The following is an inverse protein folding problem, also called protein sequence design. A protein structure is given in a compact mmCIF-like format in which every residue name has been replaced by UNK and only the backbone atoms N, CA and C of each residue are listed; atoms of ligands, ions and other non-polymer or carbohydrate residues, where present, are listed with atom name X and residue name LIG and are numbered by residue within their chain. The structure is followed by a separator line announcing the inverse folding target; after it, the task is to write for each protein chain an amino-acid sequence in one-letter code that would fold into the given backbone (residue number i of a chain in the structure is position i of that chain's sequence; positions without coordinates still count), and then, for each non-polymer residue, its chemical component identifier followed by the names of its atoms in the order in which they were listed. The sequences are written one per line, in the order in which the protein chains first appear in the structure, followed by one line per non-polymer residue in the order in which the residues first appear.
data_IF_600164707432
#
_entry.id   IF_600164707432
#
_cell.length_a   1.000
_cell.length_b   1.000
_cell.length_c   1.000
_cell.angle_alpha   90.00
_cell.angle_beta   90.00
_cell.angle_gamma   90.00
#
_symmetry.space_group_name_H-M   'P 1'
#
loop_
_entity.id
_entity.type
_entity.pdbx_description
1 polymer ?
#
# COMPACT_ATOMS: atom_id res chain seq x y z
N UNK A 1 28.45 -7.20 -6.53
CA UNK A 1 27.30 -6.74 -5.81
C UNK A 1 26.42 -7.03 -6.44
N UNK A 2 25.19 -7.72 -5.97
CA UNK A 2 23.75 -8.13 -6.49
C UNK A 2 22.55 -6.60 -6.33
N UNK A 3 22.11 -6.25 -7.19
CA UNK A 3 20.97 -5.76 -7.40
C UNK A 3 19.93 -5.87 -7.19
N UNK A 4 19.88 -5.57 -5.89
CA UNK A 4 18.56 -6.75 -5.40
C UNK A 4 16.76 -5.29 -5.22
N UNK A 5 16.52 -5.48 -6.86
CA UNK A 5 15.63 -4.77 -7.38
C UNK A 5 14.71 -5.75 -8.10
N UNK A 6 13.41 -4.98 -8.06
CA UNK A 6 12.34 -5.72 -9.45
C UNK A 6 11.26 -4.69 -9.42
N UNK A 7 10.22 -5.18 -10.67
CA UNK A 7 9.56 -4.61 -11.22
C UNK A 7 8.54 -5.34 -10.74
N UNK A 8 7.33 -4.61 -9.85
CA UNK A 8 6.46 -5.18 -8.78
C UNK A 8 4.73 -4.91 -9.40
N UNK A 9 3.97 -6.32 -9.60
CA UNK A 9 2.64 -5.43 -9.92
C UNK A 9 1.84 -6.21 -8.95
N UNK A 10 1.40 -5.14 -7.78
CA UNK A 10 0.33 -5.45 -6.76
C UNK A 10 -0.68 -5.66 -7.61
N UNK A 11 -1.18 -6.93 -7.18
CA UNK A 11 -3.15 -7.23 -7.62
C UNK A 11 -3.63 -7.44 -6.12
N UNK A 12 -4.35 -6.57 -6.00
CA UNK A 12 -5.51 -6.50 -4.93
C UNK A 12 -7.22 -7.87 -5.46
N UNK A 13 -7.53 -7.66 -4.55
CA UNK A 13 -8.89 -8.44 -4.52
C UNK A 13 -9.82 -8.08 -5.25
N UNK A 14 -10.21 -6.86 -5.28
CA UNK A 14 -10.83 -5.77 -6.18
C UNK A 14 -10.56 -5.44 -7.75
N UNK A 15 -9.39 -6.23 -8.16
CA UNK A 15 -8.58 -5.92 -9.59
C UNK A 15 -7.50 -4.71 -9.82
N UNK A 16 -7.92 -4.51 -8.78
CA UNK A 16 -6.62 -3.31 -8.68
C UNK A 16 -5.43 -3.49 -9.34
N UNK A 17 -4.46 -3.11 -9.99
CA UNK A 17 -3.31 -3.43 -10.63
C UNK A 17 -2.48 -2.22 -10.36
N UNK A 18 -1.30 -1.97 -9.37
CA UNK A 18 -0.73 -1.25 -9.26
C UNK A 18 1.41 -1.84 -9.13
N UNK A 19 1.71 -0.94 -10.37
CA UNK A 19 2.81 -1.19 -10.76
C UNK A 19 4.11 0.12 -9.81
N UNK A 20 5.19 -0.83 -9.65
CA UNK A 20 6.33 0.30 -9.34
C UNK A 20 7.92 -0.57 -9.37
N UNK A 21 8.53 -0.22 -9.48
CA UNK A 21 10.24 -0.57 -9.44
C UNK A 21 10.56 -0.38 -7.82
N UNK A 22 11.28 -1.11 -7.11
CA UNK A 22 11.49 -0.85 -5.83
C UNK A 22 13.17 -1.98 -5.40
N UNK A 23 13.77 -1.68 -4.91
CA UNK A 23 14.55 -2.46 -3.73
C UNK A 23 14.01 -3.18 -2.28
N UNK A 24 14.60 -4.15 -1.96
CA UNK A 24 14.25 -4.52 -0.94
C UNK A 24 12.90 -5.07 -0.51
N UNK A 25 12.38 -6.52 -1.62
CA UNK A 25 11.04 -6.74 -1.98
C UNK A 25 10.65 -7.76 -0.07
N UNK A 26 11.26 -8.22 0.45
CA UNK A 26 10.95 -8.85 1.81
C UNK A 26 10.78 -7.57 2.91
N UNK A 27 10.69 -5.88 2.69
CA UNK A 27 10.40 -5.42 3.69
C UNK A 27 8.74 -5.03 3.65
N UNK A 28 8.23 -5.34 2.73
CA UNK A 28 6.82 -5.81 2.59
C UNK A 28 6.61 -7.04 3.52
N UNK A 29 7.36 -7.79 4.22
CA UNK A 29 6.88 -8.45 5.58
C UNK A 29 7.27 -8.23 6.96
N UNK A 30 8.06 -7.11 6.49
CA UNK A 30 8.59 -6.54 7.85
C UNK A 30 8.06 -5.27 8.58
N UNK A 31 7.96 -5.12 10.30
CA UNK A 31 7.43 -4.28 10.90
C UNK A 31 7.81 -4.03 11.78
N UNK A 32 8.02 -3.00 12.89
CA UNK A 32 8.21 -2.82 13.97
C UNK A 32 8.03 -3.51 14.72
N UNK A 33 7.30 -4.72 14.58
CA UNK A 33 6.73 -5.27 15.32
C UNK A 33 6.75 -6.72 15.64
N UNK A 34 6.74 -7.22 14.10
CA UNK A 34 7.31 -8.60 13.96
C UNK A 34 7.52 -8.53 12.42
N UNK A 35 8.09 -9.87 12.42
CA UNK A 35 8.00 -10.51 10.66
C UNK A 35 7.16 -11.20 10.60
N UNK A 36 6.78 -10.93 8.70
CA UNK A 36 6.16 -11.88 9.13
C UNK A 36 6.16 -12.78 7.54
N UNK A 37 6.85 -14.06 7.25
CA UNK A 37 7.36 -14.57 5.98
C UNK A 37 5.83 -14.60 5.10
N UNK A 38 4.89 -14.74 5.30
CA UNK A 38 3.99 -15.52 4.57
C UNK A 38 2.48 -14.04 4.45
N UNK A 39 3.00 -13.21 5.18
CA UNK A 39 1.59 -12.05 5.06
C UNK A 39 2.26 -10.85 4.80
N UNK A 40 2.03 -10.20 4.12
CA UNK A 40 2.62 -8.68 3.45
C UNK A 40 2.02 -7.69 4.81
N UNK A 41 2.66 -6.70 5.10
CA UNK A 41 2.61 -5.84 6.10
C UNK A 41 1.56 -4.71 5.71
N UNK A 42 0.20 -3.79 6.00
CA UNK A 42 -0.23 -3.33 5.15
C UNK A 42 0.25 -1.60 5.06
N UNK A 43 0.88 -1.42 6.04
CA UNK A 43 1.49 0.08 6.37
C UNK A 43 2.80 -0.30 5.05
N UNK A 44 3.79 -1.11 5.03
CA UNK A 44 4.37 -1.59 4.02
C UNK A 44 3.98 -1.52 2.57
N UNK A 45 2.35 -2.44 2.28
CA UNK A 45 2.03 -1.85 0.91
C UNK A 45 1.55 -1.08 0.83
N UNK A 46 1.26 0.36 1.47
CA UNK A 46 0.93 1.53 1.16
C UNK A 46 2.31 2.46 0.91
N UNK A 47 3.19 2.33 2.12
CA UNK A 47 4.56 2.63 1.62
C UNK A 47 5.23 2.70 0.41
N UNK A 48 4.79 1.42 -0.18
CA UNK A 48 5.50 1.20 -1.27
C UNK A 48 4.60 1.87 -2.76
N UNK A 49 2.89 0.87 -2.06
CA UNK A 49 2.70 1.45 -3.44
C UNK A 49 1.33 2.30 -3.51
N UNK A 50 0.99 3.00 -1.98
CA UNK A 50 0.50 4.22 -1.72
C UNK A 50 0.53 5.16 -2.68
N UNK A 51 1.25 5.65 -3.00
CA UNK A 51 1.65 6.69 -4.87
C UNK A 51 1.62 6.25 -5.83
N UNK A 52 1.20 4.99 -6.23
CA UNK A 52 1.48 4.42 -7.54
C UNK A 52 -0.39 4.59 -8.06
N UNK A 53 -0.10 5.19 -9.39
CA UNK A 53 -1.39 5.04 -9.81
C UNK A 53 -1.94 3.31 -10.37
N UNK A 54 -3.13 3.39 -10.24
CA UNK A 54 -4.06 1.94 -10.60
C UNK A 54 -4.14 1.89 -11.62
N UNK A 55 -4.88 0.40 -12.27
CA UNK A 55 -5.63 0.33 -13.74
C UNK A 55 -6.35 -1.21 -13.19
N UNK A 56 -7.38 -1.45 -13.90
CA UNK A 56 -8.09 -2.73 -13.63
C UNK A 56 -8.13 -3.52 -14.59
N UNK A 57 -7.07 -2.99 -15.74
CA UNK A 57 -7.06 -3.54 -16.59
C UNK A 57 -5.43 -4.66 -16.98
N UNK A 58 -5.48 -5.66 -16.59
CA UNK A 58 -4.32 -6.63 -17.09
C UNK A 58 -3.15 -6.35 -17.46
N UNK A 59 -3.89 -6.57 -19.02
CA UNK A 59 -2.43 -6.04 -20.07
C UNK A 59 -2.11 -4.16 -19.95
N UNK A 60 -2.71 -3.75 -19.56
CA UNK A 60 -1.70 -2.12 -19.11
C UNK A 60 -1.27 -2.05 -17.77
N UNK A 61 -1.15 -2.84 -16.77
CA UNK A 61 -0.72 -3.00 -15.40
C UNK A 61 1.06 -3.70 -16.62
N UNK A 62 1.01 -4.73 -17.21
CA UNK A 62 2.17 -5.48 -17.63
C UNK A 62 2.93 -4.77 -18.40
N UNK A 63 2.02 -4.22 -19.42
CA UNK A 63 2.97 -3.05 -20.82
C UNK A 63 3.68 -2.01 -19.58
N UNK A 64 3.23 -1.24 -18.43
CA UNK A 64 3.45 -0.27 -18.02
C UNK A 64 5.05 -0.95 -16.99
N UNK A 65 4.67 -2.00 -16.22
CA UNK A 65 5.61 -3.29 -15.94
C UNK A 65 7.18 -3.14 -16.62
N UNK A 66 6.83 -3.70 -18.14
CA UNK A 66 7.89 -3.59 -19.34
C UNK A 66 8.48 -2.54 -19.57
N UNK A 67 7.52 -1.79 -19.58
CA UNK A 67 8.18 -0.41 -20.02
C UNK A 67 8.78 0.09 -18.71
N UNK A 68 8.99 0.02 -17.66
CA UNK A 68 9.51 0.17 -16.33
C UNK A 68 11.04 -0.97 -16.64
N UNK A 69 10.65 -2.62 -16.67
CA UNK A 69 11.75 -2.74 -16.90
C UNK A 69 12.91 -3.05 -17.65
N UNK A 70 12.34 -2.84 -18.95
CA UNK A 70 13.22 -2.13 -20.52
C UNK A 70 13.89 -0.99 -20.52
N UNK A 71 13.32 -0.30 -18.94
CA UNK A 71 14.80 1.34 -18.84
C UNK A 71 15.60 0.82 -17.71
N UNK A 72 15.58 -0.47 -17.30
CA UNK A 72 16.38 -0.76 -15.73
C UNK A 72 17.79 -1.31 -16.75
N UNK A 73 19.10 -0.68 -15.64
CA UNK A 73 19.72 -1.17 -16.17
C UNK A 73 20.27 -2.97 -15.76
N UNK A 74 19.94 -2.66 -14.61
CA UNK A 74 19.86 -4.34 -14.05
C UNK A 74 18.22 -4.20 -13.56
N UNK A 75 17.93 -5.44 -13.48
CA UNK A 75 16.74 -6.05 -12.62
C UNK A 75 16.85 -7.55 -12.23
N UNK A 76 17.39 -7.62 -10.85
CA UNK A 76 17.77 -9.11 -10.41
C UNK A 76 15.96 -10.06 -10.50
N UNK A 77 15.31 -9.45 -10.10
CA UNK A 77 14.55 -10.48 -9.86
C UNK A 77 12.86 -10.39 -10.86
N UNK A 78 13.17 -8.83 -11.85
CA UNK A 78 12.43 -9.23 -13.11
C UNK A 78 10.75 -8.34 -12.85
N UNK A 79 10.06 -9.17 -13.28
CA UNK A 79 8.59 -8.60 -13.10
C UNK A 79 7.81 -9.51 -12.49
N UNK A 80 7.54 -9.44 -11.41
CA UNK A 80 7.05 -10.00 -10.36
C UNK A 80 5.43 -9.80 -10.25
N UNK A 81 4.45 -10.20 -10.07
CA UNK A 81 2.97 -9.98 -9.86
C UNK A 81 3.26 -10.54 -7.93
N UNK A 82 2.56 -9.71 -7.50
CA UNK A 82 2.20 -10.07 -5.62
C UNK A 82 0.75 -9.97 -5.58
N UNK A 83 0.11 -11.17 -5.53
CA UNK A 83 -1.22 -11.45 -5.58
C UNK A 83 -1.49 -11.09 -4.34
N UNK A 84 -2.70 -10.19 -3.15
CA UNK A 84 -3.00 -9.60 -1.96
C UNK A 84 -4.86 -10.44 -1.95
N UNK A 85 -4.98 -11.08 -1.09
CA UNK A 85 -6.12 -11.41 -1.03
C UNK A 85 -7.10 -10.40 -0.37
N UNK A 86 -7.12 -8.99 -0.49
CA UNK A 86 -7.66 -7.69 0.34
C UNK A 86 -7.78 -7.03 -0.77
N UNK A 87 -9.01 -6.12 -0.57
CA UNK A 87 -9.06 -5.20 -1.31
C UNK A 87 -8.31 -3.46 -1.21
N UNK A 88 -8.15 -2.76 -1.84
CA UNK A 88 -6.95 -1.94 -1.67
C UNK A 88 -7.75 -0.79 -0.61
N UNK A 89 -9.15 -0.76 -0.13
CA UNK A 89 -9.91 0.11 0.98
C UNK A 89 -9.36 -0.83 2.40
N UNK A 90 -9.37 -2.16 2.30
CA UNK A 90 -9.07 -2.66 3.20
C UNK A 90 -7.87 -2.82 3.73
N UNK A 91 -6.84 -2.92 2.88
CA UNK A 91 -5.54 -2.11 3.41
C UNK A 91 -5.53 -1.08 4.17
N UNK A 92 -6.22 0.00 3.22
CA UNK A 92 -5.89 1.23 3.99
C UNK A 92 -6.49 1.27 5.18
N UNK A 93 -7.66 0.55 5.51
CA UNK A 93 -8.07 0.15 7.21
C UNK A 93 -7.39 -0.37 8.10
N UNK A 94 -7.04 -1.79 7.23
CA UNK A 94 -5.85 -2.47 8.21
C UNK A 94 -4.56 -1.53 8.50
N UNK A 95 -4.01 -0.85 7.75
CA UNK A 95 -3.07 -0.07 7.51
C UNK A 95 -3.24 1.46 9.26
N UNK A 96 -4.52 1.91 9.24
CA UNK A 96 -4.73 2.57 10.78
C UNK A 96 -4.32 2.10 12.14
N UNK A 97 -4.72 0.91 12.15
CA UNK A 97 -4.57 -0.01 13.17
C UNK A 97 -2.99 -0.62 13.30
N UNK A 98 -2.72 -0.94 12.18
CA UNK A 98 -1.24 -1.30 12.51
C UNK A 98 -0.22 -0.23 12.23
N UNK A 99 -1.06 0.46 11.70
CA UNK A 99 0.43 2.29 12.08
C UNK A 99 0.49 2.88 13.41
N UNK A 100 -0.91 2.34 14.66
CA UNK A 100 -0.91 2.65 15.75
C UNK A 100 0.41 1.98 16.32
N UNK A 101 -0.05 0.24 16.10
CA UNK A 101 0.61 -0.46 16.47
C UNK A 101 2.40 -0.66 17.21
N UNK A 102 2.69 -0.27 15.06
CA UNK A 102 4.15 0.18 14.99
C UNK A 102 4.04 1.38 15.72
N UNK A 103 3.50 2.55 15.69
CA UNK A 103 4.31 3.82 16.55
C UNK A 103 4.22 3.41 18.38
N UNK A 104 3.11 2.98 18.47
CA UNK A 104 3.40 2.36 20.27
C UNK A 104 4.32 1.33 20.41
N UNK A 105 4.74 0.58 19.31
CA UNK A 105 6.08 -0.11 19.44
C UNK A 105 7.51 0.53 19.28
N UNK A 106 7.12 1.23 18.48
CA UNK A 106 8.24 2.21 17.94
C UNK A 106 8.61 3.19 19.76
N UNK A 107 7.71 3.73 20.01
CA UNK A 107 7.84 4.71 21.24
C UNK A 107 8.30 3.63 22.22
N UNK A 108 8.07 2.69 22.96
CA UNK A 108 8.02 1.87 23.51
C UNK A 108 9.71 1.38 23.67
N UNK A 109 10.63 1.32 22.73
CA UNK A 109 11.70 0.73 22.20
C UNK A 109 12.73 1.27 21.43
N UNK A 110 12.41 2.76 20.87
CA UNK A 110 12.99 3.61 19.99
C UNK A 110 13.80 4.40 21.44
N UNK A 111 15.11 3.72 22.41
CA UNK A 111 15.82 4.38 23.27
C UNK A 111 16.76 5.42 23.04
N UNK A 112 17.09 5.01 21.65
CA UNK A 112 18.27 5.98 20.90
C UNK A 112 17.82 6.93 20.13
N UNK A 113 16.56 6.59 19.96
CA UNK A 113 16.05 7.43 18.14
C UNK A 113 16.55 7.23 17.08
N UNK A 114 16.95 6.12 17.03
CA UNK A 114 17.22 5.72 15.69
C UNK A 114 16.40 5.43 14.40
N UNK A 115 15.28 5.41 15.19
CA UNK A 115 13.79 5.06 14.50
C UNK A 115 13.18 6.44 14.27
N UNK A 116 13.72 7.54 14.67
CA UNK A 116 12.94 8.87 14.84
C UNK A 116 12.19 9.23 13.13
N UNK A 117 13.11 8.80 12.05
CA UNK A 117 12.35 8.92 10.59
C UNK A 117 11.46 7.97 10.21
N UNK A 118 11.57 6.63 10.51
CA UNK A 118 10.32 5.85 10.82
C UNK A 118 9.11 6.27 11.23
N UNK A 119 9.18 6.70 12.80
CA UNK A 119 8.41 6.90 13.44
C UNK A 119 7.40 8.03 12.58
N UNK A 120 8.06 9.04 12.45
CA UNK A 120 7.12 10.26 11.73
C UNK A 120 6.92 9.80 10.48
N UNK A 121 7.58 9.30 9.66
CA UNK A 121 6.31 8.33 8.33
C UNK A 121 5.01 7.47 8.41
N UNK A 122 5.52 6.93 9.90
CA UNK A 122 4.45 6.07 10.20
C UNK A 122 3.41 6.74 10.74
N UNK A 123 3.41 7.97 10.90
CA UNK A 123 2.61 9.10 12.20
C UNK A 123 1.90 10.39 10.44
N UNK A 124 2.96 10.55 9.51
CA UNK A 124 2.28 11.16 8.31
C UNK A 124 1.31 10.07 7.80
N UNK A 125 1.79 9.19 7.49
CA UNK A 125 0.66 7.93 7.17
C UNK A 125 -0.43 7.96 7.55
N UNK A 126 -0.25 7.54 9.08
CA UNK A 126 -1.71 7.42 10.17
C UNK A 126 -2.54 8.45 9.80
N UNK A 127 -1.82 10.18 9.89
CA UNK A 127 -2.66 11.44 9.66
C UNK A 127 -3.45 11.20 8.11
N UNK A 128 -2.67 10.72 7.16
CA UNK A 128 -3.33 10.78 5.67
C UNK A 128 -4.49 9.64 5.85
N UNK A 129 -4.74 8.59 6.03
CA UNK A 129 -5.38 7.65 6.38
C UNK A 129 -6.52 7.84 7.00
N UNK A 130 -6.25 8.68 8.20
CA UNK A 130 -7.67 9.41 9.26
C UNK A 130 -8.03 9.99 8.48
N UNK A 131 -7.91 10.88 7.42
CA UNK A 131 -8.64 12.18 7.04
C UNK A 131 -8.96 11.11 5.75
N UNK A 132 -8.15 10.44 5.21
CA UNK A 132 -8.98 9.53 3.96
C UNK A 132 -10.26 8.72 4.64
N UNK A 133 -10.53 7.84 6.19
CA UNK A 133 -11.29 7.65 6.65
C UNK A 133 -12.59 7.94 6.94
N UNK A 134 -12.11 9.35 7.84
CA UNK A 134 -13.50 10.59 7.76
C UNK A 134 -14.09 11.06 6.75
N UNK A 135 -13.57 11.11 5.31
CA UNK A 135 -14.12 11.43 4.22
C UNK A 135 -15.31 10.32 3.66
N UNK A 136 -14.27 9.34 3.63
CA UNK A 136 -15.21 8.10 3.41
C UNK A 136 -16.64 8.06 3.95
N UNK A 137 -15.96 7.84 5.52
CA UNK A 137 -17.99 7.44 5.86
C UNK A 137 -18.64 8.74 5.75
N UNK A 138 -18.15 10.10 5.44
CA UNK A 138 -19.25 11.26 5.25
C UNK A 138 -19.96 10.66 3.92
N UNK A 139 -18.79 10.41 3.39
CA UNK A 139 -19.66 9.91 1.57
C UNK A 139 -20.79 9.32 1.61
N UNK A 140 -20.36 7.95 2.42
CA UNK A 140 -21.33 6.88 2.70
C UNK A 140 -22.53 6.81 3.58
N UNK A 141 -22.10 8.10 4.48
CA UNK A 141 -23.38 8.42 5.97
C UNK A 141 -24.38 9.30 4.95
N UNK A 142 -24.22 9.69 3.40
CA UNK A 142 -25.52 10.63 2.57
C UNK A 142 -26.47 9.30 2.53
N UNK A 143 -27.90 9.63 2.84
CA UNK A 143 -28.57 8.72 2.01
C UNK A 143 -28.71 9.34 1.07
N UNK A 144 -28.86 8.48 -0.35
CA UNK A 144 -28.95 8.96 -1.56
C UNK A 144 -30.67 8.77 -1.75
N UNK A 145 -30.90 10.60 -2.08
CA UNK A 145 -31.66 10.49 -2.14
C UNK A 145 -32.38 10.43 -3.19
N UNK A 146 -33.17 9.28 -3.85
CA UNK A 146 -33.60 8.89 -5.11
C UNK A 146 -34.86 10.05 -5.45
N UNK A 147 -34.69 11.05 -5.56
CA UNK A 147 -36.17 12.08 -6.49
C UNK A 147 -37.03 11.41 -7.13
N UNK A 148 -37.67 10.37 -6.88
CA UNK A 148 -38.54 10.18 -7.74
C UNK A 148 -39.06 11.06 -8.08
N UNK A 149 -39.47 11.52 -9.43
CA UNK A 149 -40.64 12.36 -10.41
C UNK A 149 -41.66 11.23 -10.48
N UNK A 150 -42.48 11.69 -9.59
CA UNK A 150 -43.97 11.21 -10.45
C UNK A 150 -43.82 11.88 -11.37
N UNK A 151 -44.23 11.66 -12.55
CA UNK A 151 -44.86 12.61 -13.66
C UNK A 151 -46.14 12.24 -13.86
N UNK A 152 -47.47 13.53 -13.75
CA UNK A 152 -49.01 13.62 -13.62
C UNK A 152 -48.78 14.25 -14.91
#
# INVERSE_FOLDING_TARGET
MSADNGVYILKTADGQYRVKEFSAIDNLNWSFIHFRPEHYVPTRILEYFGNCKHTYNRDTALNIAQNIYNHLHVCEYGIQTIPINRTWNRIKHDSIDYARQEIKSLNDNNVDGRYNAEAKKLEETLKYLTIWQTRYHDVKGKPILYKHKNEG
#
